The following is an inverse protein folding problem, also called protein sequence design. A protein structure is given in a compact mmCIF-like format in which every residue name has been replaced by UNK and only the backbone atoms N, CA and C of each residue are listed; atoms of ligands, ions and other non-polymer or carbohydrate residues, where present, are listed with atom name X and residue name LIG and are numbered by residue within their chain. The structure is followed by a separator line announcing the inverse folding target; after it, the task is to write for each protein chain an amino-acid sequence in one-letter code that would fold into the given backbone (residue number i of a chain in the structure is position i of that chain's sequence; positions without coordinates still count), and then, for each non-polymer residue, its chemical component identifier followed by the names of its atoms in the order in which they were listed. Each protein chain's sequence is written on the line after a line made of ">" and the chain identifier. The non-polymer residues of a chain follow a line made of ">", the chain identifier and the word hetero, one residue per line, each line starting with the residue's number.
data_IF_336489670622
#
_entry.id   IF_336489670622
#
_cell.length_a   1.000
_cell.length_b   1.000
_cell.length_c   1.000
_cell.angle_alpha   90.00
_cell.angle_beta   90.00
_cell.angle_gamma   90.00
#
_symmetry.space_group_name_H-M   'P 1'
#
loop_
_entity.id
_entity.type
_entity.pdbx_description
1 polymer ?
#
# COMPACT_ATOMS: atom_id res chain seq x y z
N UNK A 1 20.64 40.48 27.32
CA UNK A 1 20.95 38.91 26.37
C UNK A 1 19.78 38.32 25.01
N UNK A 2 19.77 38.98 24.12
CA UNK A 2 18.56 38.53 23.06
C UNK A 2 19.45 37.34 22.07
N UNK A 3 20.03 36.25 22.40
CA UNK A 3 21.38 36.23 21.30
C UNK A 3 20.23 34.32 21.50
N UNK A 4 19.41 34.28 22.18
CA UNK A 4 18.91 32.54 22.43
C UNK A 4 17.70 32.26 21.29
N UNK A 5 16.93 33.20 21.66
CA UNK A 5 15.51 33.51 21.16
C UNK A 5 15.59 32.86 19.22
N UNK A 6 16.53 33.96 18.54
CA UNK A 6 16.46 33.89 17.56
C UNK A 6 17.05 32.45 17.05
N UNK A 7 17.80 32.07 17.23
CA UNK A 7 18.38 30.48 17.11
C UNK A 7 17.55 29.12 16.90
N UNK A 8 16.70 29.27 18.26
CA UNK A 8 15.82 28.30 18.50
C UNK A 8 14.78 28.30 17.40
N UNK A 9 13.69 29.51 17.23
CA UNK A 9 13.41 29.75 16.02
C UNK A 9 14.05 29.11 14.64
N UNK A 10 15.13 29.99 14.53
CA UNK A 10 15.64 29.40 13.37
C UNK A 10 16.04 27.81 13.39
N UNK A 11 16.28 27.10 14.49
CA UNK A 11 16.22 25.62 14.50
C UNK A 11 15.04 24.91 14.44
N UNK A 12 13.95 25.18 15.09
CA UNK A 12 12.86 24.82 14.93
C UNK A 12 11.92 25.28 13.33
N UNK A 13 12.16 26.31 12.74
CA UNK A 13 11.88 25.87 11.37
C UNK A 13 12.82 25.15 10.63
N UNK A 14 14.05 25.37 10.84
CA UNK A 14 14.90 24.06 10.16
C UNK A 14 14.28 22.81 10.48
N UNK A 15 13.91 22.47 11.32
CA UNK A 15 13.65 20.90 12.00
C UNK A 15 12.01 20.62 11.35
N UNK A 16 11.07 21.81 10.82
CA UNK A 16 10.02 21.33 10.37
C UNK A 16 10.24 21.51 8.87
N UNK A 17 10.91 22.07 8.51
CA UNK A 17 11.18 22.01 6.84
C UNK A 17 11.68 20.87 6.92
N UNK A 18 12.83 20.20 7.46
CA UNK A 18 13.26 18.49 7.32
C UNK A 18 11.93 17.66 7.45
N UNK A 19 11.35 17.72 8.51
CA UNK A 19 9.71 17.32 8.42
C UNK A 19 9.11 17.13 7.35
N UNK A 20 9.19 17.66 7.04
CA UNK A 20 7.63 18.30 5.97
C UNK A 20 8.54 17.42 4.71
N UNK A 21 9.97 17.85 4.22
CA UNK A 21 10.19 17.16 3.51
C UNK A 21 10.96 15.36 2.96
N UNK A 22 10.26 14.68 4.65
CA UNK A 22 10.32 13.43 5.09
C UNK A 22 9.19 13.03 4.43
N UNK A 23 8.18 13.67 5.33
CA UNK A 23 6.88 13.35 4.73
C UNK A 23 6.38 13.35 3.19
N UNK A 24 7.12 14.78 2.53
CA UNK A 24 6.81 14.60 1.20
C UNK A 24 7.53 13.04 0.64
N UNK A 25 8.92 12.62 1.12
CA UNK A 25 9.40 11.72 0.11
C UNK A 25 8.53 10.21 0.44
N UNK A 26 8.22 10.22 1.98
CA UNK A 26 7.03 8.94 1.97
C UNK A 26 5.82 8.99 0.97
N UNK A 27 5.10 10.00 1.10
CA UNK A 27 3.94 10.21 0.14
C UNK A 27 4.24 9.99 -1.13
N UNK A 28 5.51 10.22 -1.77
CA UNK A 28 6.22 10.08 -3.06
C UNK A 28 6.53 8.64 -2.98
N UNK A 29 7.09 7.69 -2.57
CA UNK A 29 7.58 6.29 -2.54
C UNK A 29 6.25 5.58 -2.36
N UNK A 30 5.02 5.93 -1.79
CA UNK A 30 3.87 5.05 -2.34
C UNK A 30 2.80 5.18 -2.97
N UNK A 31 3.54 6.26 -3.62
CA UNK A 31 2.68 6.67 -5.05
C UNK A 31 3.13 5.96 -6.61
N UNK A 32 4.45 5.55 -6.23
CA UNK A 32 5.05 4.81 -7.30
C UNK A 32 4.35 3.54 -7.13
N UNK A 33 4.05 2.67 -5.82
CA UNK A 33 3.57 1.58 -5.90
C UNK A 33 2.29 1.63 -6.69
N UNK A 34 1.25 2.37 -6.87
CA UNK A 34 -0.14 2.75 -7.08
C UNK A 34 -0.34 2.31 -8.69
N UNK A 35 -1.13 1.20 -8.77
CA UNK A 35 -1.93 1.05 -9.61
C UNK A 35 -2.53 1.51 -9.89
N UNK A 36 -2.52 1.79 -11.25
CA UNK A 36 -3.85 2.84 -12.05
C UNK A 36 -4.99 1.82 -12.65
N UNK A 37 -4.61 0.75 -13.36
CA UNK A 37 -5.84 -0.41 -13.40
C UNK A 37 -5.00 -1.24 -13.73
N UNK A 38 -5.51 -2.20 -13.37
CA UNK A 38 -4.72 -3.81 -14.04
C UNK A 38 -5.69 -4.34 -15.09
N UNK A 39 -4.84 -4.75 -16.13
CA UNK A 39 -5.95 -5.38 -17.28
C UNK A 39 -7.02 -6.23 -16.78
N UNK A 40 -7.93 -6.07 -17.79
CA UNK A 40 -9.16 -6.54 -17.80
C UNK A 40 -10.10 -6.33 -16.50
N UNK A 41 -9.36 -5.10 -15.67
CA UNK A 41 -10.15 -4.86 -14.68
C UNK A 41 -11.67 -4.17 -14.78
N UNK A 42 -12.57 -4.37 -13.73
CA UNK A 42 -13.46 -3.77 -13.78
C UNK A 42 -13.51 -2.19 -13.22
N UNK A 43 -14.27 -1.24 -13.56
CA UNK A 43 -14.18 -0.18 -12.51
C UNK A 43 -14.41 0.03 -11.20
N UNK A 44 -13.50 0.69 -10.61
CA UNK A 44 -13.50 0.14 -8.84
C UNK A 44 -13.04 1.68 -8.11
N UNK A 45 -13.27 2.03 -6.99
CA UNK A 45 -13.47 3.40 -6.15
C UNK A 45 -12.15 3.32 -5.36
N UNK A 46 -11.80 1.92 -5.06
CA UNK A 46 -10.82 1.46 -3.94
C UNK A 46 -9.11 2.06 -4.72
N UNK A 47 -8.57 2.93 -4.09
CA UNK A 47 -7.14 2.65 -4.63
C UNK A 47 -6.13 1.26 -4.16
N UNK A 48 -4.92 0.76 -5.20
CA UNK A 48 -4.67 -0.60 -5.15
C UNK A 48 -2.92 -0.50 -5.54
N UNK A 49 -2.47 -1.03 -4.77
CA UNK A 49 -0.91 -0.62 -4.70
C UNK A 49 0.07 -2.36 -4.99
N UNK A 50 0.71 -2.14 -6.05
CA UNK A 50 2.02 -3.62 -5.83
C UNK A 50 3.17 -3.06 -6.03
N UNK A 51 4.25 -3.99 -4.91
CA UNK A 51 5.69 -3.39 -5.46
C UNK A 51 6.37 -4.80 -4.26
N UNK A 52 7.52 -3.86 -4.10
CA UNK A 52 8.47 -5.20 -3.04
C UNK A 52 8.90 -4.20 -1.57
N UNK A 53 9.17 -5.59 -0.87
CA UNK A 53 9.83 -4.82 0.50
C UNK A 53 10.92 -5.53 0.60
N UNK A 54 11.95 -4.76 0.42
CA UNK A 54 13.39 -5.44 0.59
C UNK A 54 13.72 -6.14 2.35
N UNK A 55 13.60 -7.51 2.23
CA UNK A 55 13.51 -8.17 3.63
C UNK A 55 14.93 -8.42 3.93
N UNK A 56 16.22 -8.63 2.94
CA UNK A 56 17.19 -8.64 2.94
C UNK A 56 18.44 -8.50 2.36
N UNK A 57 18.69 -7.15 2.64
CA UNK A 57 19.79 -6.38 1.46
C UNK A 57 21.40 -7.22 1.14
N UNK A 58 21.27 -7.55 2.18
CA UNK A 58 22.53 -8.45 1.78
C UNK A 58 22.62 -9.88 0.92
N UNK A 59 21.18 -10.68 1.02
CA UNK A 59 21.35 -11.06 0.08
C UNK A 59 20.36 -10.90 -1.12
N UNK A 60 19.95 -10.10 -1.42
CA UNK A 60 19.02 -9.15 -2.05
C UNK A 60 17.78 -10.00 -1.97
N UNK A 61 17.62 -10.09 -1.28
CA UNK A 61 15.80 -10.77 -0.80
C UNK A 61 14.56 -9.47 -0.52
N UNK A 62 13.67 -9.84 -1.54
CA UNK A 62 12.50 -8.67 -1.58
C UNK A 62 11.37 -9.81 -1.35
N UNK A 63 10.27 -8.79 -0.43
CA UNK A 63 8.94 -9.79 -0.77
C UNK A 63 8.05 -8.75 -1.62
N UNK A 64 7.40 -9.19 -3.13
CA UNK A 64 6.04 -8.88 -3.35
C UNK A 64 4.94 -8.77 -2.05
N UNK A 65 4.19 -7.74 -2.76
CA UNK A 65 3.48 -7.39 -2.28
C UNK A 65 1.98 -6.52 -2.89
N UNK A 66 0.86 -6.95 -2.91
CA UNK A 66 -0.32 -6.68 -3.73
C UNK A 66 -1.17 -6.24 -2.32
N UNK A 67 -1.74 -4.80 -2.73
CA UNK A 67 -2.54 -4.01 -1.05
C UNK A 67 -3.52 -3.52 -1.67
N UNK A 68 -4.95 -4.14 -1.44
CA UNK A 68 -6.27 -3.19 -2.29
C UNK A 68 -6.93 -2.50 -0.79
N UNK A 69 -6.71 -1.63 -0.65
CA UNK A 69 -7.54 -0.19 0.23
C UNK A 69 -8.92 -0.55 0.45
N UNK A 70 -9.22 -0.80 1.37
CA UNK A 70 -11.22 -0.55 1.96
C UNK A 70 -11.70 0.09 1.36
N UNK A 71 -12.49 -0.17 0.20
CA UNK A 71 -13.73 0.47 -0.21
C UNK A 71 -14.71 1.64 0.13
N UNK A 72 -14.78 1.59 1.94
CA UNK A 72 -15.21 2.78 2.42
C UNK A 72 -14.69 3.13 3.45
N UNK A 73 -14.41 4.34 3.15
CA UNK A 73 -13.33 5.17 4.45
C UNK A 73 -12.36 4.19 4.74
N UNK A 74 -11.42 4.25 4.14
CA UNK A 74 -10.23 3.24 4.07
C UNK A 74 -9.36 3.71 5.44
N UNK A 75 -9.76 5.03 5.78
CA UNK A 75 -8.41 5.81 6.46
C UNK A 75 -8.76 5.00 8.37
N UNK A 76 -10.30 4.83 8.30
CA UNK A 76 -10.97 4.42 9.63
C UNK A 76 -10.71 2.91 9.62
N UNK A 77 -10.46 1.73 8.70
CA UNK A 77 -10.64 0.27 8.41
C UNK A 77 -9.09 -0.45 9.16
N UNK A 78 -9.22 -1.14 9.63
CA UNK A 78 -8.19 -2.26 9.86
C UNK A 78 -7.34 -2.63 8.70
N UNK A 79 -5.73 -2.43 8.81
CA UNK A 79 -4.91 -3.37 8.05
C UNK A 79 -4.97 -4.52 8.63
N UNK A 80 -5.16 -5.56 7.29
CA UNK A 80 -5.21 -7.14 7.22
C UNK A 80 -3.98 -7.70 6.65
N UNK A 81 -3.19 -8.52 7.22
CA UNK A 81 -2.07 -9.01 6.50
C UNK A 81 -2.64 -10.02 5.94
N UNK A 82 -2.69 -10.97 5.06
CA UNK A 82 -3.17 -12.45 4.56
C UNK A 82 -2.06 -12.90 4.12
N UNK A 83 -1.94 -13.89 4.30
CA UNK A 83 -0.73 -15.24 3.98
C UNK A 83 -1.12 -16.23 3.58
N UNK A 84 -0.91 -17.06 2.62
CA UNK A 84 -1.44 -18.05 2.31
C UNK A 84 0.24 -19.10 2.62
N UNK A 85 -0.19 -20.77 3.16
CA UNK A 85 0.13 -21.66 3.41
C UNK A 85 1.41 -22.38 2.41
N UNK A 86 0.94 -23.70 2.66
CA UNK A 86 1.77 -24.40 1.84
C UNK A 86 3.13 -25.38 2.46
N UNK A 87 4.06 -25.12 2.19
CA UNK A 87 4.86 -24.30 1.84
C UNK A 87 5.16 -23.69 0.25
N UNK A 88 4.99 -22.36 0.14
CA UNK A 88 5.78 -22.26 -1.65
C UNK A 88 4.46 -21.76 -2.46
N UNK A 89 3.46 -21.89 -2.00
CA UNK A 89 1.70 -21.10 -2.71
C UNK A 89 1.61 -19.57 -2.07
N UNK A 90 1.59 -19.05 -3.54
CA UNK A 90 1.65 -17.57 -3.68
C UNK A 90 0.49 -16.96 -2.83
N UNK A 91 0.83 -15.98 -2.08
CA UNK A 91 -1.30 -15.10 -1.84
C UNK A 91 -1.65 -14.45 -2.20
N UNK A 92 -0.70 -13.65 -3.22
CA UNK A 92 -1.37 -13.22 -4.47
C UNK A 92 -2.18 -13.94 -5.56
N UNK A 93 -1.92 -15.31 -5.85
CA UNK A 93 -2.92 -16.08 -6.77
C UNK A 93 -3.65 -16.77 -5.88
N UNK A 94 -3.32 -17.34 -4.45
CA UNK A 94 -4.32 -17.83 -4.17
C UNK A 94 -5.61 -17.02 -3.36
N UNK A 95 -5.21 -16.08 -2.17
CA UNK A 95 -5.56 -15.30 -1.53
C UNK A 95 -6.65 -14.68 -2.30
N UNK A 96 -5.61 -13.46 -2.79
CA UNK A 96 -5.97 -12.26 -3.74
C UNK A 96 -6.87 -12.40 -4.57
N UNK A 97 -6.45 -13.84 -5.87
CA UNK A 97 -7.33 -13.67 -7.49
C UNK A 97 -8.40 -15.11 -7.01
N UNK A 98 -8.29 -15.72 -5.67
CA UNK A 98 -9.36 -16.55 -5.79
C UNK A 98 -10.14 -16.75 -4.62
N UNK A 99 -9.53 -16.65 -3.65
CA UNK A 99 -10.20 -16.58 -2.09
C UNK A 99 -11.02 -15.19 -1.92
N UNK A 100 -10.28 -14.14 -0.92
CA UNK A 100 -11.25 -13.01 -0.58
C UNK A 100 -10.86 -11.78 -1.24
N UNK A 101 -9.85 -11.54 -1.79
CA UNK A 101 -9.42 -10.61 -2.58
C UNK A 101 -10.77 -9.67 -3.40
N UNK A 102 -10.08 -8.58 -4.04
CA UNK A 102 -11.37 -8.01 -4.71
C UNK A 102 -12.02 -8.52 -6.02
N UNK A 103 -10.86 -9.26 -6.52
CA UNK A 103 -11.52 -9.53 -8.04
C UNK A 103 -11.07 -11.23 -7.80
N UNK A 104 -11.58 -11.96 -9.04
CA UNK A 104 -11.86 -12.66 -9.59
C UNK A 104 -11.08 -13.07 -10.67
N UNK A 105 -9.93 -14.13 -11.33
CA UNK A 105 -10.27 -13.71 -13.26
C UNK A 105 -11.05 -15.16 -13.73
N UNK A 106 -11.45 -14.65 -14.68
CA UNK A 106 -12.06 -14.94 -15.70
C UNK A 106 -11.88 -15.02 -17.37
N UNK A 107 -11.19 -15.89 -17.31
CA UNK A 107 -10.66 -16.00 -18.52
C UNK A 107 -9.31 -14.71 -18.94
N UNK A 108 -9.43 -13.82 -19.85
CA UNK A 108 -8.65 -12.47 -19.83
C UNK A 108 -9.01 -11.36 -18.95
N UNK A 109 -10.23 -11.34 -18.73
CA UNK A 109 -10.99 -10.46 -17.73
C UNK A 109 -10.77 -10.82 -16.36
N UNK A 110 -10.71 -9.58 -15.23
CA UNK A 110 -11.08 -9.73 -13.89
C UNK A 110 -12.88 -9.23 -13.82
N UNK A 111 -13.23 -10.42 -12.92
CA UNK A 111 -14.34 -10.05 -12.57
C UNK A 111 -14.62 -9.53 -10.98
N UNK A 112 -15.50 -8.54 -10.51
CA UNK A 112 -15.41 -8.46 -9.44
C UNK A 112 -15.92 -9.55 -8.10
N UNK A 113 -15.40 -9.57 -6.78
CA UNK A 113 -15.55 -10.35 -5.81
C UNK A 113 -16.96 -9.77 -4.91
N UNK A 114 -18.21 -10.18 -5.14
CA UNK A 114 -19.06 -9.69 -4.55
C UNK A 114 -18.85 -9.87 -2.73
N UNK A 115 -17.95 -10.68 -2.48
CA UNK A 115 -17.59 -11.15 -1.20
C UNK A 115 -16.02 -11.04 -0.43
N UNK A 116 -15.80 -9.93 -1.12
CA UNK A 116 -14.24 -9.64 -1.07
C UNK A 116 -14.22 -8.94 0.55
N UNK A 117 -12.85 -8.96 0.97
CA UNK A 117 -13.05 -8.29 2.25
C UNK A 117 -12.67 -7.19 2.57
N UNK A 118 -11.64 -6.20 1.37
CA UNK A 118 -11.75 -4.67 1.15
C UNK A 118 -12.89 -4.06 0.79
N UNK A 119 -14.21 -5.11 0.67
CA UNK A 119 -15.87 -5.09 0.39
C UNK A 119 -16.31 -3.58 1.96
N UNK A 120 -17.14 -2.75 1.35
CA UNK A 120 -17.72 -2.43 2.62
C UNK A 120 -19.02 -3.12 2.77
N UNK A 121 -19.73 -4.02 4.02
CA UNK A 121 -20.55 -3.93 4.90
C UNK A 121 -21.17 -2.64 5.35
#
# INVERSE_FOLDING_TARGET
>A
MPSITWKTIAMSLLALLLLSSLAFIEASLSQLDRITRLPGQPQVGFQQYAGYVTVDAKQQRALFYYFAEAEIDPASKPLVLWLNGGPGCSSLGVGAFTENGPFRPSGEILVRNEHSWNGGR
#
